data_IF_994692241876
#
_entry.id   IF_994692241876
#
_cell.length_a   1.000
_cell.length_b   1.000
_cell.length_c   1.000
_cell.angle_alpha   90.00
_cell.angle_beta   90.00
_cell.angle_gamma   90.00
#
_symmetry.space_group_name_H-M   'P 1'
#
loop_
_entity.id
_entity.type
_entity.pdbx_description
1 polymer ?
#
# COMPACT_ATOMS: atom_id res chain seq x y z
N UNK A 1 24.03 17.78 19.61
CA UNK A 1 23.24 16.73 19.42
C UNK A 1 23.67 16.76 17.88
N UNK A 2 24.64 16.27 17.10
CA UNK A 2 24.08 16.86 15.72
C UNK A 2 23.28 15.69 15.22
N UNK A 3 21.93 16.77 13.89
CA UNK A 3 21.19 15.93 13.42
C UNK A 3 21.91 15.09 11.94
N UNK A 4 21.96 13.83 12.86
CA UNK A 4 22.35 12.42 11.20
C UNK A 4 22.17 13.32 10.00
N UNK A 5 22.45 13.52 8.90
CA UNK A 5 22.86 13.85 7.79
C UNK A 5 21.60 12.57 7.48
N UNK A 6 20.30 12.57 7.34
CA UNK A 6 19.83 10.95 6.41
C UNK A 6 19.28 11.34 5.35
N UNK A 7 20.34 10.20 4.41
CA UNK A 7 20.24 11.03 3.05
C UNK A 7 19.03 10.64 2.29
N UNK A 8 18.42 11.31 1.04
CA UNK A 8 17.07 11.21 0.79
C UNK A 8 17.07 9.57 -0.11
N UNK A 9 18.50 9.55 -0.62
CA UNK A 9 17.63 8.30 -1.64
C UNK A 9 18.41 7.32 -0.91
N UNK A 10 17.73 6.00 -1.04
CA UNK A 10 18.21 5.02 -0.55
C UNK A 10 19.94 4.49 -0.71
N UNK A 11 20.46 3.69 -0.32
CA UNK A 11 21.78 3.90 -0.69
C UNK A 11 22.40 2.16 -1.20
N UNK A 12 22.48 1.34 -2.14
CA UNK A 12 22.40 0.51 -2.50
C UNK A 12 21.19 0.11 -3.46
N UNK A 13 20.10 1.03 -3.74
CA UNK A 13 18.88 0.33 -4.57
C UNK A 13 19.25 -0.63 -5.98
N UNK A 14 18.57 -1.62 -6.00
CA UNK A 14 18.36 -2.22 -7.31
C UNK A 14 16.88 -2.71 -7.49
N UNK A 15 16.60 -2.71 -8.05
CA UNK A 15 15.29 -3.45 -8.75
C UNK A 15 15.07 -4.60 -8.50
N UNK A 16 13.72 -4.64 -8.32
CA UNK A 16 13.88 -6.51 -7.95
C UNK A 16 13.40 -7.31 -8.71
N UNK A 17 13.64 -8.13 -9.48
CA UNK A 17 13.83 -8.84 -10.78
C UNK A 17 12.73 -10.40 -10.57
N UNK A 18 13.15 -10.59 -9.35
CA UNK A 18 11.74 -11.90 -8.98
C UNK A 18 10.44 -11.53 -8.53
N UNK A 19 9.93 -12.56 -7.92
CA UNK A 19 8.61 -12.18 -7.58
C UNK A 19 8.57 -12.42 -6.00
N UNK A 20 9.45 -13.01 -5.29
CA UNK A 20 9.73 -13.14 -3.83
C UNK A 20 10.47 -11.99 -3.54
N UNK A 21 9.82 -11.58 -2.95
CA UNK A 21 10.74 -10.17 -2.29
C UNK A 21 11.07 -9.57 -1.04
N UNK A 22 12.33 -9.41 -0.26
CA UNK A 22 12.61 -9.61 1.34
C UNK A 22 13.51 -8.50 1.41
N UNK A 23 13.11 -7.57 2.28
CA UNK A 23 13.22 -6.50 2.96
C UNK A 23 13.13 -6.64 4.25
N UNK A 24 14.28 -7.14 4.97
CA UNK A 24 14.63 -7.46 6.61
C UNK A 24 15.04 -6.32 6.89
N UNK A 25 15.79 -4.77 6.34
CA UNK A 25 15.89 -3.93 6.72
C UNK A 25 14.72 -2.89 6.16
N UNK A 26 14.17 -1.97 6.88
CA UNK A 26 12.54 -1.71 6.01
C UNK A 26 13.20 -0.31 5.51
N UNK A 27 14.49 -0.20 5.85
CA UNK A 27 14.76 1.30 4.89
C UNK A 27 14.63 2.83 5.73
N UNK A 28 15.70 3.79 5.98
CA UNK A 28 15.73 4.81 6.44
C UNK A 28 16.23 5.88 5.52
N UNK A 29 15.59 6.12 4.55
CA UNK A 29 16.21 7.53 3.61
C UNK A 29 15.11 8.15 4.01
N UNK A 30 15.20 9.68 3.62
CA UNK A 30 14.10 10.73 3.47
C UNK A 30 13.32 11.03 4.69
N UNK A 31 12.16 11.30 4.89
CA UNK A 31 10.92 11.24 6.25
C UNK A 31 10.72 9.70 6.44
N UNK A 32 10.91 8.46 5.85
CA UNK A 32 10.48 7.21 6.22
C UNK A 32 10.38 6.95 7.54
N UNK A 33 9.92 6.24 8.27
CA UNK A 33 9.42 5.87 9.55
C UNK A 33 8.54 4.82 9.32
N UNK A 34 8.40 4.03 10.55
CA UNK A 34 7.80 3.26 10.70
C UNK A 34 6.79 3.38 12.13
N UNK A 35 6.31 4.46 12.84
CA UNK A 35 5.60 5.53 13.55
C UNK A 35 4.08 5.10 13.22
N UNK A 36 3.75 5.60 11.67
CA UNK A 36 2.58 4.73 11.62
C UNK A 36 1.90 3.12 11.52
N UNK A 37 1.38 3.15 12.09
CA UNK A 37 0.76 1.23 12.16
C UNK A 37 0.31 1.20 10.77
N UNK A 38 0.80 0.17 10.45
CA UNK A 38 0.01 -0.63 9.24
C UNK A 38 0.91 -0.32 7.69
N UNK A 39 1.89 0.55 8.21
CA UNK A 39 3.25 1.66 6.96
C UNK A 39 3.77 0.37 6.48
N UNK A 40 3.82 0.13 4.74
CA UNK A 40 4.73 -0.67 4.66
C UNK A 40 5.98 -0.31 4.56
N UNK A 41 7.06 -1.03 3.89
CA UNK A 41 8.75 -0.91 3.34
C UNK A 41 8.50 0.15 2.87
N UNK A 42 9.42 1.15 2.25
CA UNK A 42 9.65 1.89 1.21
C UNK A 42 10.11 1.54 -0.23
N UNK A 43 11.02 0.59 0.09
CA UNK A 43 11.12 -0.71 -0.71
C UNK A 43 9.69 -1.14 -1.84
N UNK A 44 8.98 -1.17 -1.23
CA UNK A 44 7.95 -1.89 -2.04
C UNK A 44 7.30 -0.73 -2.94
N UNK A 45 6.66 0.54 -2.63
CA UNK A 45 6.72 1.29 -3.59
C UNK A 45 7.14 2.26 -4.50
N UNK A 46 8.62 2.27 -3.71
CA UNK A 46 9.89 2.27 -5.10
C UNK A 46 10.21 1.08 -6.04
N UNK A 47 9.98 0.42 -5.99
CA UNK A 47 10.48 -0.66 -6.61
C UNK A 47 9.07 -0.74 -7.93
N UNK A 48 7.60 -0.94 -7.62
CA UNK A 48 6.31 -0.53 -7.98
C UNK A 48 6.24 0.67 -8.70
N UNK A 49 6.92 1.83 -8.54
CA UNK A 49 7.12 3.23 -9.25
C UNK A 49 7.73 3.37 -10.44
N UNK A 50 8.86 2.99 -10.07
CA UNK A 50 9.99 2.98 -10.91
C UNK A 50 9.55 1.61 -12.27
N UNK A 51 9.52 0.40 -11.83
CA UNK A 51 8.94 -0.59 -12.47
C UNK A 51 7.80 -0.26 -13.73
N UNK A 52 6.73 0.66 -13.02
CA UNK A 52 5.46 0.50 -14.17
C UNK A 52 4.76 2.11 -14.13
N UNK A 53 5.89 3.23 -13.98
CA UNK A 53 5.67 4.37 -14.16
C UNK A 53 6.98 5.28 -14.76
N UNK A 54 6.83 6.29 -15.56
CA UNK A 54 7.56 7.01 -15.36
C UNK A 54 7.76 8.31 -14.73
N UNK A 55 8.98 9.30 -15.25
CA UNK A 55 8.77 10.66 -14.50
C UNK A 55 7.46 11.41 -14.88
N UNK A 56 7.59 12.21 -13.99
CA UNK A 56 5.67 12.72 -14.70
C UNK A 56 4.59 12.65 -14.47
N UNK A 57 4.35 11.14 -14.97
CA UNK A 57 3.31 10.25 -14.82
C UNK A 57 2.60 10.47 -13.10
N UNK A 58 1.12 9.95 -13.33
CA UNK A 58 0.63 10.54 -11.92
C UNK A 58 0.46 9.20 -11.18
N UNK A 59 1.06 9.51 -10.00
CA UNK A 59 0.43 8.10 -9.05
C UNK A 59 -0.36 8.71 -8.10
N UNK A 60 -1.42 7.21 -7.72
CA UNK A 60 -2.36 7.21 -6.82
C UNK A 60 -2.71 6.11 -5.81
N UNK A 61 -2.56 6.69 -4.70
CA UNK A 61 -3.04 6.03 -3.29
C UNK A 61 -3.95 6.60 -2.59
N UNK A 62 -4.89 5.64 -2.58
CA UNK A 62 -6.39 5.99 -2.06
C UNK A 62 -6.58 5.17 -0.48
N UNK A 63 -5.44 5.16 -0.15
CA UNK A 63 -4.99 4.74 1.51
C UNK A 63 -3.79 4.87 1.69
N UNK A 64 -3.64 6.61 1.54
CA UNK A 64 -2.05 6.85 1.80
C UNK A 64 -1.67 6.72 2.84
N UNK A 65 -2.60 6.92 3.73
CA UNK A 65 -1.77 6.60 5.82
C UNK A 65 -0.87 7.23 5.73
N UNK A 66 0.28 6.76 6.38
CA UNK A 66 1.60 7.38 6.71
C UNK A 66 2.16 7.94 5.62
N UNK A 67 2.35 7.72 4.55
CA UNK A 67 2.59 8.67 2.88
C UNK A 67 3.94 8.05 2.68
N UNK A 68 4.06 6.65 2.75
CA UNK A 68 5.56 6.18 2.34
C UNK A 68 5.18 5.71 0.91
N UNK A 69 3.89 5.80 0.11
CA UNK A 69 3.99 5.97 -1.00
C UNK A 69 4.30 7.27 -2.04
N UNK A 70 3.72 8.30 -1.17
CA UNK A 70 3.11 9.68 -1.40
C UNK A 70 5.33 10.32 -1.23
N UNK A 71 5.98 10.04 -0.20
CA UNK A 71 6.95 10.48 -0.59
C UNK A 71 7.95 10.14 -1.74
N UNK A 72 7.68 8.37 -1.91
CA UNK A 72 8.51 7.64 -2.71
C UNK A 72 8.19 8.12 -4.51
N UNK A 73 7.31 8.86 -4.30
CA UNK A 73 6.54 9.70 -5.83
C UNK A 73 7.21 10.89 -5.63
N UNK A 74 7.24 11.56 -4.58
CA UNK A 74 8.18 12.75 -4.73
C UNK A 74 9.40 12.73 -4.89
N UNK A 75 10.28 11.40 -4.42
CA UNK A 75 11.43 11.32 -4.77
C UNK A 75 11.70 10.69 -6.07
N UNK A 76 11.45 10.42 -6.65
CA UNK A 76 11.41 9.68 -8.31
C UNK A 76 11.25 10.63 -9.22
N UNK A 77 10.40 11.67 -8.43
CA UNK A 77 9.85 12.72 -9.62
C UNK A 77 8.46 12.48 -10.14
N UNK A 78 7.70 11.61 -9.79
CA UNK A 78 6.30 11.29 -9.98
C UNK A 78 5.11 12.20 -9.61
N UNK A 79 4.19 12.85 -10.38
CA UNK A 79 3.01 13.53 -9.29
C UNK A 79 2.18 12.64 -8.99
N UNK A 80 1.63 13.02 -7.97
CA UNK A 80 1.21 12.08 -6.89
C UNK A 80 -0.44 12.50 -6.33
N UNK A 81 -1.61 11.89 -6.36
CA UNK A 81 -2.37 11.79 -5.30
C UNK A 81 -2.68 10.96 -4.20
N UNK A 82 -3.06 11.42 -3.30
CA UNK A 82 -2.95 10.89 -2.00
C UNK A 82 -4.66 11.01 -1.27
N UNK A 83 -5.30 9.94 -0.95
CA UNK A 83 -6.51 10.20 -0.74
C UNK A 83 -6.36 9.25 0.59
N UNK A 84 -6.95 9.62 1.70
CA UNK A 84 -7.47 8.71 3.21
C UNK A 84 -8.74 9.31 3.48
N UNK A 85 -9.45 8.47 4.13
CA UNK A 85 -10.96 8.72 4.81
C UNK A 85 -10.38 9.82 6.22
N UNK A 86 -9.04 9.03 6.85
CA UNK A 86 -8.51 9.92 7.83
C UNK A 86 -7.75 10.80 8.09
N UNK A 87 -8.21 12.05 8.58
CA UNK A 87 -7.70 13.27 8.56
C UNK A 87 -6.45 13.31 9.08
N UNK A 88 -5.74 12.49 10.15
CA UNK A 88 -4.76 12.78 11.08
C UNK A 88 -4.23 11.98 10.01
N UNK A 89 -4.45 10.90 9.30
CA UNK A 89 -3.35 10.15 8.35
C UNK A 89 -2.49 11.65 7.48
N UNK A 90 -3.81 11.99 6.94
CA UNK A 90 -3.57 13.05 5.64
C UNK A 90 -2.26 14.25 6.06
N UNK A 91 -2.21 14.96 7.61
CA UNK A 91 -1.70 15.45 8.16
C UNK A 91 -0.12 14.98 8.78
N UNK A 92 -0.12 13.62 8.48
CA UNK A 92 0.93 12.82 9.33
C UNK A 92 1.83 13.01 7.67
N UNK A 93 0.89 12.42 6.16
CA UNK A 93 1.25 12.75 4.93
C UNK A 93 1.97 13.64 4.56
N UNK A 94 1.19 15.10 4.81
CA UNK A 94 1.65 16.15 4.11
C UNK A 94 3.51 16.59 5.32
N UNK A 95 3.12 16.11 6.71
CA UNK A 95 4.15 16.77 7.24
C UNK A 95 5.56 15.75 6.70
N UNK A 96 5.66 14.49 6.15
CA UNK A 96 6.47 13.96 5.84
C UNK A 96 7.27 14.30 4.13
N UNK A 97 6.36 15.25 3.95
CA UNK A 97 6.18 16.06 2.09
C UNK A 97 6.75 16.71 2.32
N UNK A 98 7.28 17.76 3.84
CA UNK A 98 8.09 18.35 3.65
C UNK A 98 9.78 18.63 3.75
N UNK A 99 10.10 18.03 2.81
CA UNK A 99 11.61 18.61 2.24
C UNK A 99 11.84 18.56 0.98
N UNK A 100 13.19 19.07 0.65
CA UNK A 100 13.28 19.59 -0.48
C UNK A 100 14.28 18.39 -1.08
N UNK A 101 14.14 18.38 -2.37
CA UNK A 101 14.80 17.29 -3.31
C UNK A 101 14.86 17.67 -5.04
N UNK A 102 15.40 16.98 -5.60
CA UNK A 102 15.57 17.30 -6.72
C UNK A 102 14.47 17.69 -7.81
N UNK A 103 13.65 17.27 -7.57
CA UNK A 103 12.20 17.42 -8.07
C UNK A 103 11.53 17.99 -7.92
N UNK A 104 10.71 18.62 -8.48
CA UNK A 104 8.92 19.75 -8.21
C UNK A 104 7.55 19.01 -8.67
N UNK A 105 7.27 17.44 -8.62
CA UNK A 105 6.29 17.20 -8.67
C UNK A 105 5.13 18.05 -8.43
N UNK A 106 4.17 17.86 -8.81
CA UNK A 106 2.59 18.13 -8.17
C UNK A 106 2.41 17.21 -7.90
N UNK A 107 1.69 17.45 -6.18
CA UNK A 107 0.93 16.83 -5.18
C UNK A 107 -0.25 17.33 -4.89
N UNK A 108 -1.05 16.24 -4.36
CA UNK A 108 -2.56 16.86 -3.79
C UNK A 108 -2.86 15.65 -2.82
N UNK A 109 -2.70 16.15 -1.78
CA UNK A 109 -3.11 14.99 -0.50
C UNK A 109 -4.60 15.71 0.21
N UNK A 110 -5.52 14.63 -0.20
CA UNK A 110 -7.18 15.47 -0.25
C UNK A 110 -7.78 14.36 0.95
N UNK A 111 -8.72 14.70 1.60
CA UNK A 111 -9.69 13.88 2.64
C UNK A 111 -10.77 13.26 1.29
N UNK A 112 -10.73 11.78 1.37
CA UNK A 112 -11.77 11.16 0.67
C UNK A 112 -11.67 9.98 0.87
N UNK A 113 -13.09 9.19 0.34
CA UNK A 113 -13.27 7.96 0.43
C UNK A 113 -12.98 7.05 -1.07
N UNK A 114 -12.47 6.01 -0.63
CA UNK A 114 -11.57 5.34 -1.54
C UNK A 114 -12.30 4.89 -2.86
N UNK A 115 -13.57 4.47 -2.18
CA UNK A 115 -15.03 3.47 -3.05
C UNK A 115 -15.70 4.81 -3.71
N UNK A 116 -15.82 6.19 -4.08
CA UNK A 116 -15.86 7.47 -4.68
C UNK A 116 -14.84 8.30 -4.56
N UNK A 117 -14.06 7.74 -5.68
CA UNK A 117 -13.03 9.15 -5.55
C UNK A 117 -13.38 9.95 -7.07
N UNK A 118 -14.69 10.86 -6.50
CA UNK A 118 -15.39 12.12 -7.40
C UNK A 118 -14.00 12.85 -7.81
N UNK A 119 -13.04 13.85 -6.91
CA UNK A 119 -12.17 14.53 -7.35
C UNK A 119 -11.11 13.89 -8.41
N UNK A 120 -11.01 12.64 -8.88
CA UNK A 120 -10.42 12.25 -9.46
C UNK A 120 -10.53 11.59 -10.85
N UNK A 121 -10.59 12.67 -12.33
CA UNK A 121 -11.03 12.12 -13.17
C UNK A 121 -11.06 10.59 -13.94
N UNK A 122 -12.07 10.59 -15.07
CA UNK A 122 -11.78 8.87 -15.50
C UNK A 122 -10.42 8.88 -16.65
N UNK A 123 -9.35 7.86 -16.58
CA UNK A 123 -8.06 7.64 -17.37
C UNK A 123 -7.44 8.88 -17.20
N UNK A 124 -7.22 9.15 -15.92
CA UNK A 124 -6.02 10.35 -15.19
C UNK A 124 -5.16 10.08 -14.68
N UNK A 125 -4.89 8.68 -14.26
CA UNK A 125 -4.23 8.35 -13.53
C UNK A 125 -3.03 7.33 -13.84
N UNK A 126 -1.80 7.16 -14.07
CA UNK A 126 -0.86 6.28 -14.70
C UNK A 126 -0.42 5.07 -13.75
N UNK A 127 -0.51 5.28 -12.33
CA UNK A 127 -0.10 4.20 -11.92
C UNK A 127 -1.16 4.03 -10.40
N UNK A 128 -1.39 3.00 -9.91
CA UNK A 128 -1.92 2.89 -8.55
C UNK A 128 -0.99 1.80 -7.76
N UNK A 129 -0.71 2.39 -6.86
CA UNK A 129 -0.04 2.19 -5.42
C UNK A 129 -0.31 2.16 -4.59
N UNK A 130 -0.50 0.96 -3.76
CA UNK A 130 -1.69 1.52 -2.73
C UNK A 130 -1.71 -0.35 -1.77
N UNK A 131 -2.07 0.42 -0.46
CA UNK A 131 -2.17 -0.70 0.53
C UNK A 131 -3.19 -0.76 1.15
N UNK A 132 -4.65 -1.11 1.39
CA UNK A 132 -5.76 -0.86 1.68
C UNK A 132 -5.19 -1.82 3.00
N UNK A 133 -6.43 -1.60 4.10
CA UNK A 133 -6.77 -1.90 5.62
C UNK A 133 -6.73 -3.70 5.20
N UNK A 134 -7.05 -4.25 6.17
CA UNK A 134 -6.59 -5.79 5.84
C UNK A 134 -8.00 -6.37 6.88
N UNK A 135 -9.89 -5.54 6.73
CA UNK A 135 -10.36 -5.55 7.11
C UNK A 135 -10.60 -5.61 8.86
N UNK A 136 -10.83 -6.57 9.62
CA UNK A 136 -10.80 -5.72 11.28
C UNK A 136 -9.33 -6.61 12.01
N UNK A 137 -8.81 -6.89 11.42
CA UNK A 137 -7.09 -7.08 11.56
C UNK A 137 -6.07 -5.81 12.67
N UNK A 138 -6.84 -4.30 11.78
CA UNK A 138 -5.66 -3.24 12.09
C UNK A 138 -6.89 -2.40 12.23
N UNK A 139 -7.47 -1.44 13.43
CA UNK A 139 -8.49 -0.40 13.62
C UNK A 139 -7.53 0.56 13.25
N UNK A 140 -7.82 1.59 12.21
CA UNK A 140 -7.26 3.08 12.08
C UNK A 140 -7.80 4.04 12.85
N UNK A 141 -9.18 3.70 13.29
CA UNK A 141 -10.03 4.75 13.86
C UNK A 141 -10.91 4.05 14.84
N UNK A 142 -11.58 4.35 15.30
CA UNK A 142 -12.38 4.39 16.57
C UNK A 142 -13.92 4.29 16.06
N UNK A 143 -14.08 5.68 15.52
CA UNK A 143 -15.44 6.07 15.18
C UNK A 143 -15.42 7.10 13.61
N UNK A 144 -14.83 6.94 12.82
CA UNK A 144 -14.98 7.43 11.36
C UNK A 144 -16.16 6.69 10.59
N UNK A 145 -16.51 6.97 10.34
CA UNK A 145 -17.74 6.21 9.28
C UNK A 145 -17.20 5.95 7.73
N UNK A 146 -17.42 4.52 7.62
CA UNK A 146 -16.89 4.07 6.11
C UNK A 146 -15.49 3.64 6.39
N UNK A 147 -14.61 3.62 7.47
CA UNK A 147 -13.65 3.05 7.47
C UNK A 147 -13.53 1.62 7.61
N UNK A 148 -13.03 1.26 6.41
CA UNK A 148 -12.97 -0.33 5.90
C UNK A 148 -12.43 -1.44 6.91
N UNK A 149 -11.56 -0.75 7.86
CA UNK A 149 -10.39 -1.01 9.31
C UNK A 149 -11.54 -1.95 9.73
N UNK A 150 -13.01 -1.14 10.04
CA UNK A 150 -13.95 -1.60 11.31
C UNK A 150 -14.57 -2.94 10.38
N UNK A 151 -14.57 -3.11 9.62
CA UNK A 151 -16.02 -3.78 8.55
C UNK A 151 -15.35 -5.50 8.99
N UNK A 152 -16.48 -6.32 9.02
CA UNK A 152 -16.16 -7.75 9.11
C UNK A 152 -15.81 -8.05 7.32
N UNK A 153 -15.11 -9.50 7.23
CA UNK A 153 -14.27 -9.68 6.38
C UNK A 153 -15.20 -9.80 4.68
N UNK A 154 -16.69 -9.98 5.40
CA UNK A 154 -17.70 -10.26 4.64
C UNK A 154 -17.90 -8.60 4.07
N UNK A 155 -18.08 -7.65 4.78
CA UNK A 155 -18.78 -6.25 4.30
C UNK A 155 -17.38 -5.43 4.16
N UNK A 156 -16.35 -5.55 4.14
CA UNK A 156 -14.80 -4.86 3.80
C UNK A 156 -14.75 -5.57 2.18
N UNK A 157 -14.91 -6.96 1.54
CA UNK A 157 -14.95 -7.54 0.54
C UNK A 157 -16.11 -6.73 -0.79
N UNK A 158 -17.33 -6.92 -0.07
CA UNK A 158 -18.10 -6.26 -0.99
C UNK A 158 -17.71 -4.53 -0.80
N UNK A 159 -16.98 -4.01 0.15
CA UNK A 159 -16.41 -2.71 -0.12
C UNK A 159 -15.71 -2.22 -0.88
N UNK A 160 -14.53 -3.42 -1.21
CA UNK A 160 -13.47 -3.52 -1.96
C UNK A 160 -14.05 -3.52 -3.50
N UNK A 161 -15.25 -4.41 -3.86
CA UNK A 161 -15.65 -4.29 -5.11
C UNK A 161 -16.00 -2.79 -5.87
N UNK A 162 -16.58 -2.42 -4.81
CA UNK A 162 -16.47 -0.47 -4.97
C UNK A 162 -15.09 0.27 -5.04
N UNK A 163 -14.06 0.03 -4.62
CA UNK A 163 -12.81 0.34 -4.80
C UNK A 163 -12.25 -0.09 -5.85
N UNK A 164 -12.47 -1.36 -6.31
CA UNK A 164 -12.17 -1.93 -7.74
C UNK A 164 -12.41 -1.25 -8.93
N UNK A 165 -13.62 -0.90 -9.26
CA UNK A 165 -14.46 0.08 -10.09
C UNK A 165 -13.71 1.22 -9.87
N UNK A 166 -13.66 1.79 -8.96
CA UNK A 166 -13.23 3.15 -8.96
C UNK A 166 -11.91 3.46 -9.40
N UNK A 167 -11.28 2.13 -9.23
CA UNK A 167 -9.65 2.14 -9.47
C UNK A 167 -9.51 1.58 -11.11
N UNK A 168 -10.19 1.14 -11.55
CA UNK A 168 -10.50 1.04 -12.85
C UNK A 168 -10.89 1.94 -13.83
N UNK A 169 -12.21 3.04 -13.29
CA UNK A 169 -12.49 3.92 -13.91
C UNK A 169 -11.21 5.09 -13.54
N UNK A 170 -10.70 5.42 -13.06
CA UNK A 170 -9.72 6.37 -13.11
C UNK A 170 -8.35 5.79 -13.82
N UNK A 171 -7.53 4.56 -13.49
CA UNK A 171 -6.50 4.62 -14.12
C UNK A 171 -6.45 4.18 -15.75
N UNK A 172 -5.31 4.83 -16.19
CA UNK A 172 -5.58 5.26 -17.98
C UNK A 172 -5.56 3.66 -18.43
N UNK A 173 -6.18 3.42 -20.17
CA UNK A 173 -5.94 1.70 -20.46
C UNK A 173 -4.38 1.66 -20.57
N UNK A 174 -4.17 0.45 -20.73
CA UNK A 174 -2.60 -0.50 -20.68
C UNK A 174 -1.71 0.17 -19.05
N UNK A 175 -2.29 0.59 -18.31
CA UNK A 175 -1.38 1.40 -17.06
C UNK A 175 -1.64 0.22 -16.18
N UNK A 176 -1.25 0.13 -14.91
CA UNK A 176 -1.30 -0.81 -13.91
C UNK A 176 -1.67 -0.27 -12.57
N UNK A 177 -2.67 -1.08 -11.71
CA UNK A 177 -3.21 -1.08 -10.34
C UNK A 177 -2.13 -1.83 -9.84
N UNK A 178 -1.44 -1.89 -8.59
CA UNK A 178 -0.70 -2.30 -7.57
C UNK A 178 -1.24 -2.66 -6.50
N UNK A 179 -1.63 -3.48 -6.03
CA UNK A 179 -1.91 -3.86 -4.48
C UNK A 179 -1.11 -4.68 -3.26
N UNK A 180 -0.84 -4.34 -2.24
CA UNK A 180 -0.53 -4.87 -1.21
C UNK A 180 -1.40 -5.51 -0.26
N UNK A 181 -2.10 -7.22 0.19
CA UNK A 181 -2.67 -7.42 0.73
C UNK A 181 -2.24 -9.13 1.27
N UNK A 182 -2.85 -8.82 2.57
CA UNK A 182 -2.44 -10.54 3.48
C UNK A 182 -3.46 -10.79 3.63
N UNK A 183 -3.27 -12.60 3.74
CA UNK A 183 -4.41 -12.91 4.33
C UNK A 183 -4.50 -12.96 6.13
N UNK A 184 -5.55 -13.54 6.68
CA UNK A 184 -5.65 -13.85 7.70
C UNK A 184 -5.95 -14.54 8.22
N UNK A 185 -6.01 -15.20 9.26
CA UNK A 185 -6.51 -16.37 10.45
C UNK A 185 -7.49 -16.36 11.27
N UNK A 186 -8.59 -17.11 11.05
CA UNK A 186 -9.45 -16.72 11.91
C UNK A 186 -10.09 -18.46 12.93
N UNK A 187 -10.09 -18.64 14.17
CA UNK A 187 -10.67 -19.93 14.37
C UNK A 187 -9.20 -21.09 14.15
N UNK A 188 -8.32 -20.93 13.22
CA UNK A 188 -7.43 -21.97 13.18
C UNK A 188 -7.41 -22.03 11.70
N UNK A 189 -8.47 -21.26 10.88
CA UNK A 189 -7.97 -21.36 9.60
C UNK A 189 -7.76 -20.44 9.24
N UNK A 190 -7.26 -20.10 7.58
CA UNK A 190 -6.81 -19.38 7.19
C UNK A 190 -7.97 -18.56 6.46
N UNK A 191 -7.67 -17.20 5.98
CA UNK A 191 -9.63 -16.93 5.19
C UNK A 191 -8.69 -16.02 4.24
N UNK A 192 -8.67 -16.40 3.13
CA UNK A 192 -7.81 -16.32 2.02
C UNK A 192 -8.15 -14.71 1.43
N UNK A 193 -8.02 -13.37 2.38
CA UNK A 193 -8.56 -12.21 1.91
C UNK A 193 -8.14 -11.94 0.39
N UNK A 194 -6.38 -11.82 0.55
CA UNK A 194 -5.66 -11.38 -0.73
C UNK A 194 -6.27 -12.03 -2.01
N UNK A 195 -6.53 -13.44 -2.29
CA UNK A 195 -6.95 -14.06 -3.22
C UNK A 195 -8.40 -13.68 -3.40
N UNK A 196 -9.58 -13.34 -2.46
CA UNK A 196 -10.54 -13.01 -3.08
C UNK A 196 -10.46 -11.23 -3.39
N UNK A 197 -9.61 -10.76 -2.65
CA UNK A 197 -9.70 -9.13 -3.55
C UNK A 197 -8.82 -9.23 -4.79
N UNK A 198 -8.02 -10.11 -4.83
CA UNK A 198 -7.53 -10.39 -6.49
C UNK A 198 -8.53 -10.66 -7.48
N UNK A 199 -9.18 -11.69 -7.21
CA UNK A 199 -10.53 -12.30 -7.68
C UNK A 199 -11.72 -10.70 -8.01
N UNK A 200 -11.86 -10.13 -7.12
CA UNK A 200 -12.82 -8.85 -6.93
C UNK A 200 -12.03 -7.98 -8.54
N UNK A 201 -10.97 -7.35 -8.24
CA UNK A 201 -10.23 -6.76 -9.13
C UNK A 201 -10.51 -7.29 -10.48
N UNK A 202 -10.52 -8.67 -10.83
CA UNK A 202 -10.77 -9.25 -12.14
C UNK A 202 -12.01 -9.00 -12.39
N UNK A 203 -12.78 -9.37 -11.67
CA UNK A 203 -14.22 -8.83 -12.12
C UNK A 203 -14.34 -7.39 -12.62
N UNK A 204 -13.90 -6.69 -11.61
CA UNK A 204 -13.94 -5.07 -12.19
C UNK A 204 -13.42 -5.02 -13.76
N UNK A 205 -12.37 -5.97 -14.49
CA UNK A 205 -12.25 -5.60 -15.46
C UNK A 205 -10.17 -5.60 -15.66
N UNK A 206 -9.85 -5.97 -14.71
CA UNK A 206 -8.69 -5.97 -14.31
C UNK A 206 -8.17 -7.58 -15.09
N UNK A 207 -6.88 -7.49 -15.88
CA UNK A 207 -6.09 -8.57 -15.55
C UNK A 207 -4.74 -8.94 -14.49
N UNK A 208 -4.78 -9.87 -13.96
CA UNK A 208 -3.49 -10.13 -13.35
C UNK A 208 -2.41 -10.51 -13.96
N UNK A 209 -1.49 -9.41 -13.57
CA UNK A 209 -0.11 -9.76 -14.35
C UNK A 209 0.80 -10.05 -13.70
N UNK A 210 0.98 -9.59 -12.08
CA UNK A 210 1.93 -10.46 -11.58
C UNK A 210 1.41 -10.97 -10.38
N UNK A 211 1.63 -11.80 -9.82
CA UNK A 211 1.76 -12.39 -7.97
C UNK A 211 3.36 -12.04 -7.57
N UNK A 212 3.57 -11.35 -6.58
CA UNK A 212 4.54 -10.98 -5.93
C UNK A 212 4.48 -11.54 -4.31
N UNK A 213 5.48 -12.28 -3.65
CA UNK A 213 5.00 -12.90 -2.84
C UNK A 213 6.10 -11.80 -1.64
N UNK A 214 5.23 -10.76 -0.95
CA UNK A 214 6.21 -10.06 0.12
C UNK A 214 6.88 -10.70 1.18
N UNK A 215 7.66 -11.33 1.70
CA UNK A 215 8.22 -11.51 3.14
C UNK A 215 8.03 -10.90 4.28
N UNK A 216 7.41 -11.13 5.54
CA UNK A 216 7.48 -10.02 6.73
C UNK A 216 8.46 -10.37 7.32
N UNK A 217 9.22 -9.31 7.65
CA UNK A 217 10.08 -9.64 8.32
C UNK A 217 10.11 -9.01 9.88
N UNK A 218 10.67 -8.95 11.36
CA UNK A 218 10.88 -8.48 12.04
C UNK A 218 9.32 -8.29 13.00
N UNK A 219 8.38 -9.12 12.74
CA UNK A 219 6.78 -9.37 13.36
C UNK A 219 6.97 -9.32 15.01
N UNK A 220 6.66 -8.07 15.87
CA UNK A 220 6.70 -7.84 17.04
C UNK A 220 6.56 -9.66 18.00
N UNK A 221 5.50 -10.35 17.63
CA UNK A 221 5.03 -11.20 18.12
C UNK A 221 5.99 -12.52 17.32
N UNK A 222 6.63 -12.96 17.05
CA UNK A 222 6.92 -13.86 15.89
C UNK A 222 7.33 -14.77 17.60
N UNK A 223 8.49 -14.96 18.08
CA UNK A 223 8.63 -15.32 19.62
C UNK A 223 7.48 -16.39 19.92
N UNK A 224 7.02 -15.61 20.32
CA UNK A 224 5.41 -16.21 20.83
C UNK A 224 4.66 -17.02 19.81
N UNK A 225 4.63 -16.82 19.00
CA UNK A 225 3.46 -17.45 17.74
C UNK A 225 4.24 -18.51 17.56
N UNK A 226 5.65 -18.75 17.44
CA UNK A 226 6.68 -19.62 17.01
C UNK A 226 6.54 -21.01 17.80
N UNK A 227 6.02 -21.11 19.43
CA UNK A 227 5.99 -21.92 20.39
C UNK A 227 4.64 -22.25 20.06
N UNK A 228 3.71 -21.11 19.67
CA UNK A 228 2.65 -21.70 19.71
C UNK A 228 1.94 -22.62 18.43
N UNK A 229 2.43 -22.62 17.18
CA UNK A 229 2.48 -22.60 15.62
C UNK A 229 2.88 -24.52 16.01
N UNK A 230 3.60 -24.57 16.59
CA UNK A 230 4.21 -25.83 17.14
C UNK A 230 3.28 -26.47 18.03
N UNK A 231 2.99 -25.89 18.92
CA UNK A 231 1.56 -26.43 20.32
C UNK A 231 0.48 -26.63 19.39
N UNK A 232 0.33 -25.85 18.48
CA UNK A 232 -1.05 -25.84 18.16
C UNK A 232 -1.20 -26.32 16.76
N UNK A 233 -0.14 -26.83 15.96
CA UNK A 233 -0.22 -27.33 15.00
C UNK A 233 -0.71 -26.48 13.45
N UNK A 234 -0.30 -24.67 13.34
CA UNK A 234 -0.40 -24.30 12.75
C UNK A 234 0.68 -23.74 11.74
N UNK A 235 0.56 -23.21 10.98
CA UNK A 235 2.09 -22.47 10.21
C UNK A 235 1.61 -20.77 10.48
N UNK A 236 2.37 -20.04 10.45
CA UNK A 236 2.40 -18.60 10.59
C UNK A 236 1.98 -18.21 9.51
N UNK A 237 1.63 -16.97 9.05
CA UNK A 237 1.15 -16.27 8.09
C UNK A 237 2.68 -14.99 7.82
N UNK A 238 3.55 -15.38 7.09
CA UNK A 238 4.94 -15.03 7.22
C UNK A 238 5.40 -14.37 5.80
N UNK A 239 4.42 -13.91 5.13
CA UNK A 239 3.75 -13.09 3.87
C UNK A 239 2.69 -12.46 3.41
N UNK A 240 2.83 -11.50 2.65
CA UNK A 240 2.34 -10.93 1.73
C UNK A 240 2.02 -11.14 0.42
N UNK A 241 1.25 -10.83 -0.50
CA UNK A 241 0.77 -10.64 -1.67
C UNK A 241 0.14 -9.35 -1.94
N UNK A 242 1.92 -8.77 -3.11
CA UNK A 242 1.79 -7.85 -4.23
C UNK A 242 0.63 -8.32 -5.36
N UNK A 243 -0.29 -7.81 -5.29
CA UNK A 243 -1.05 -8.09 -7.15
C UNK A 243 -0.74 -6.89 -8.24
N UNK A 244 0.00 -7.29 -8.72
CA UNK A 244 -0.16 -6.68 -10.02
C UNK A 244 -1.35 -6.50 -11.40
N UNK A 245 -2.15 -5.45 -11.48
CA UNK A 245 -3.14 -5.75 -12.20
C UNK A 245 -2.97 -4.73 -13.48
N UNK A 246 -3.35 -5.23 -14.83
CA UNK A 246 -3.31 -4.41 -15.68
C UNK A 246 -4.82 -4.02 -16.39
N UNK A 247 -5.18 -2.66 -16.70
CA UNK A 247 -6.12 -2.15 -17.20
C UNK A 247 -6.23 -2.55 -18.82
#
# INVERSE_FOLDING_TARGET
MAKKNIPLQPENFELETNTVWAFPDRGKWATHDAKYRGNWSPYIPRNVILRYSKENDTVLDQFVGGGTTAVEAKLTGRNFIGVDINQNALEITKSKLNFECEFNPTISIMQGDARNLLSVADNSIDLICTHPPYADIIHYSEDIDGDMSLMSMKDFLFEIGKVAEECYRVLKKDKFCVILMGDMRKKGMVQPLAFETMRIFEMAGFKTKEIIIKEQHNCKATGYWKTNSVKFNFLLLAHEYLFVFKK
#
